data_IF_242021979311
#
_entry.id   IF_242021979311
#
_cell.length_a   1.000
_cell.length_b   1.000
_cell.length_c   1.000
_cell.angle_alpha   90.00
_cell.angle_beta   90.00
_cell.angle_gamma   90.00
#
_symmetry.space_group_name_H-M   'P 1'
#
loop_
_entity.id
_entity.type
_entity.pdbx_description
1 polymer ?
#
# COMPACT_ATOMS: atom_id res chain seq x y z
N UNK A 1 8.84 -27.25 26.67
CA UNK A 1 7.93 -28.36 26.37
C UNK A 1 7.18 -27.52 25.20
N UNK A 2 6.33 -26.68 26.16
CA UNK A 2 5.20 -25.68 25.72
C UNK A 2 5.88 -25.33 24.11
N UNK A 3 6.49 -24.38 24.04
CA UNK A 3 7.37 -23.88 22.61
C UNK A 3 7.03 -25.31 21.58
N UNK A 4 8.03 -26.08 21.70
CA UNK A 4 8.64 -27.32 21.11
C UNK A 4 6.86 -28.17 20.53
N UNK A 5 6.15 -28.22 21.55
CA UNK A 5 4.61 -28.77 21.24
C UNK A 5 4.06 -27.39 20.26
N UNK A 6 4.12 -27.04 20.54
CA UNK A 6 3.78 -25.56 19.20
C UNK A 6 4.39 -25.85 18.48
N UNK A 7 5.44 -25.67 18.15
CA UNK A 7 6.55 -26.01 16.85
C UNK A 7 6.05 -26.69 15.95
N UNK A 8 6.09 -28.06 16.73
CA UNK A 8 5.51 -29.14 16.25
C UNK A 8 3.70 -29.47 15.63
N UNK A 9 3.15 -28.69 16.47
CA UNK A 9 1.69 -28.27 15.71
C UNK A 9 1.73 -27.44 14.58
N UNK A 10 2.65 -26.61 14.07
CA UNK A 10 2.60 -26.02 12.99
C UNK A 10 3.53 -26.37 12.38
N UNK A 11 4.58 -26.85 12.28
CA UNK A 11 5.00 -27.85 11.45
C UNK A 11 4.49 -29.07 11.10
N UNK A 12 3.67 -29.58 11.17
CA UNK A 12 3.25 -31.12 10.81
C UNK A 12 2.25 -30.56 9.29
N UNK A 13 1.28 -30.09 9.47
CA UNK A 13 0.69 -29.54 8.17
C UNK A 13 1.28 -28.82 7.48
N UNK A 14 2.74 -28.46 7.30
CA UNK A 14 3.55 -28.38 6.42
C UNK A 14 4.10 -29.59 5.66
N UNK A 15 4.48 -30.25 6.54
CA UNK A 15 5.38 -31.63 5.71
C UNK A 15 4.36 -32.37 4.85
N UNK A 16 5.13 -32.90 3.68
CA UNK A 16 4.64 -33.40 2.46
C UNK A 16 3.37 -35.02 3.19
N UNK A 17 3.43 -35.47 4.01
CA UNK A 17 3.07 -36.82 4.71
C UNK A 17 1.63 -36.62 5.92
N UNK A 18 1.56 -35.23 6.38
CA UNK A 18 1.17 -34.75 7.61
C UNK A 18 1.69 -35.25 8.96
N UNK A 19 2.74 -35.83 9.18
CA UNK A 19 3.33 -36.33 10.33
C UNK A 19 4.82 -35.60 10.47
N UNK A 20 4.89 -35.63 11.94
CA UNK A 20 5.84 -34.68 12.36
C UNK A 20 6.56 -36.09 13.30
N UNK A 21 7.72 -36.50 13.57
CA UNK A 21 8.61 -37.27 14.88
C UNK A 21 9.47 -36.10 14.99
N UNK A 22 10.31 -35.77 16.16
CA UNK A 22 10.77 -34.78 16.54
C UNK A 22 11.49 -34.83 18.10
N UNK A 23 12.57 -34.79 18.32
CA UNK A 23 12.95 -34.32 19.40
C UNK A 23 13.64 -33.15 20.13
N UNK A 24 13.63 -32.96 21.29
CA UNK A 24 14.37 -31.33 21.85
C UNK A 24 15.03 -32.06 23.04
N UNK A 25 16.28 -31.47 23.63
CA UNK A 25 16.87 -31.16 25.19
C UNK A 25 15.69 -30.30 26.14
N UNK A 26 15.82 -30.97 27.19
CA UNK A 26 14.59 -30.26 28.06
C UNK A 26 16.18 -29.23 29.30
N UNK A 27 16.24 -28.07 29.06
CA UNK A 27 17.28 -27.66 30.18
C UNK A 27 17.52 -27.87 31.09
N UNK A 28 16.20 -28.19 31.94
CA UNK A 28 16.51 -28.86 33.25
C UNK A 28 16.69 -30.35 33.43
N UNK A 29 18.25 -31.15 33.60
CA UNK A 29 18.64 -32.28 33.71
C UNK A 29 18.88 -33.19 32.22
N UNK A 30 19.50 -32.49 31.16
CA UNK A 30 19.53 -33.35 30.07
C UNK A 30 18.89 -34.10 30.11
N UNK A 31 17.35 -34.37 30.02
CA UNK A 31 16.53 -35.10 29.56
C UNK A 31 15.99 -35.29 28.10
N UNK A 32 16.17 -35.71 27.41
CA UNK A 32 15.58 -35.63 25.83
C UNK A 32 13.81 -35.63 25.90
N UNK A 33 13.29 -35.05 25.13
CA UNK A 33 11.76 -34.91 24.86
C UNK A 33 11.24 -35.38 23.44
N UNK A 34 10.28 -36.80 23.13
CA UNK A 34 10.31 -37.27 22.42
C UNK A 34 8.27 -36.66 22.08
N UNK A 35 8.53 -36.39 20.65
CA UNK A 35 7.14 -36.15 20.64
C UNK A 35 6.87 -36.18 18.94
N UNK A 36 5.29 -36.56 18.90
CA UNK A 36 5.33 -36.89 17.45
C UNK A 36 3.85 -36.24 17.15
N UNK A 37 3.29 -35.57 15.84
CA UNK A 37 1.85 -35.31 15.24
C UNK A 37 1.72 -35.87 14.13
N UNK A 38 0.52 -36.24 14.28
CA UNK A 38 -0.15 -36.75 12.88
C UNK A 38 -1.68 -36.46 12.39
N UNK A 39 -1.65 -36.28 11.06
CA UNK A 39 -3.12 -35.94 10.63
C UNK A 39 -3.58 -37.06 9.59
N UNK A 40 -4.51 -37.23 9.48
CA UNK A 40 -4.90 -37.98 8.41
C UNK A 40 -4.95 -37.70 7.00
N UNK A 41 -4.38 -38.50 5.95
CA UNK A 41 -3.37 -38.45 4.61
C UNK A 41 -4.50 -37.76 3.81
N UNK A 42 -5.49 -38.09 3.82
CA UNK A 42 -6.40 -36.99 2.81
C UNK A 42 -7.37 -36.14 3.02
N UNK A 43 -6.23 -35.00 3.77
CA UNK A 43 -6.66 -33.79 4.64
C UNK A 43 -5.93 -32.58 3.81
N UNK A 44 -6.20 -31.16 3.91
CA UNK A 44 -5.47 -30.14 4.03
C UNK A 44 -4.83 -29.98 5.12
N UNK A 45 -4.09 -28.82 4.93
CA UNK A 45 -3.17 -27.85 5.56
C UNK A 45 -4.10 -27.01 6.79
N UNK A 46 -4.77 -26.57 5.78
CA UNK A 46 -5.95 -25.91 7.12
C UNK A 46 -6.70 -26.74 7.82
N UNK A 47 -7.68 -27.85 7.67
CA UNK A 47 -8.14 -28.51 8.50
C UNK A 47 -7.01 -29.85 9.60
N UNK A 48 -5.48 -30.24 8.71
CA UNK A 48 -4.51 -30.54 9.89
C UNK A 48 -4.24 -29.76 11.17
N UNK A 49 -4.67 -28.21 10.42
CA UNK A 49 -4.13 -27.40 11.62
C UNK A 49 -5.18 -27.21 12.58
N UNK A 50 -6.08 -27.09 12.54
CA UNK A 50 -7.36 -27.05 13.52
C UNK A 50 -7.65 -27.98 14.09
N UNK A 51 -7.70 -29.04 13.51
CA UNK A 51 -7.21 -30.32 14.44
C UNK A 51 -6.00 -30.09 15.64
N UNK A 52 -5.16 -30.04 14.89
CA UNK A 52 -4.02 -30.03 15.71
C UNK A 52 -3.85 -29.00 16.77
N UNK A 53 -4.67 -27.83 16.53
CA UNK A 53 -4.89 -26.91 17.43
C UNK A 53 -5.59 -27.18 18.77
N UNK A 54 -6.30 -27.99 18.39
CA UNK A 54 -7.72 -28.65 19.49
C UNK A 54 -6.86 -29.68 20.05
N UNK A 55 -6.13 -30.10 19.47
CA UNK A 55 -5.16 -31.57 20.08
C UNK A 55 -4.50 -31.21 20.82
N UNK A 56 -3.56 -29.88 20.50
CA UNK A 56 -2.80 -28.78 21.44
C UNK A 56 -2.86 -28.48 22.78
N UNK A 57 -4.10 -27.34 22.48
CA UNK A 57 -4.96 -26.86 23.58
C UNK A 57 -5.05 -28.30 24.96
N UNK A 58 -5.89 -29.36 24.30
CA UNK A 58 -6.06 -30.51 25.46
C UNK A 58 -4.71 -31.22 26.08
N UNK A 59 -3.42 -30.97 24.91
CA UNK A 59 -2.21 -31.63 25.41
C UNK A 59 -1.59 -30.91 26.42
N UNK A 60 -1.44 -29.42 26.29
CA UNK A 60 -0.78 -28.28 27.38
C UNK A 60 -1.66 -27.98 29.18
N UNK A 61 -2.49 -28.77 29.09
CA UNK A 61 -3.24 -28.98 30.27
C UNK A 61 -2.64 -30.34 31.03
N UNK A 62 -2.29 -31.41 30.30
CA UNK A 62 -1.13 -32.41 30.79
C UNK A 62 0.14 -32.17 31.42
N UNK A 63 0.55 -30.45 30.90
CA UNK A 63 2.07 -30.22 31.78
C UNK A 63 2.17 -30.44 32.74
N UNK A 64 3.16 -30.00 33.22
CA UNK A 64 4.39 -30.61 33.00
C UNK A 64 4.69 -32.33 33.17
N UNK A 65 3.56 -33.25 33.38
CA UNK A 65 3.64 -34.32 33.08
C UNK A 65 4.83 -35.16 32.17
N UNK A 66 5.46 -36.47 32.63
CA UNK A 66 6.18 -36.87 31.72
C UNK A 66 5.50 -37.20 30.71
N UNK A 67 4.29 -37.54 30.41
CA UNK A 67 3.59 -37.72 29.28
C UNK A 67 2.59 -37.46 28.98
N UNK A 68 2.17 -36.93 27.60
CA UNK A 68 0.72 -36.67 27.50
C UNK A 68 0.37 -36.77 26.10
N UNK A 69 -0.80 -36.66 25.95
CA UNK A 69 -1.55 -37.99 24.62
C UNK A 69 -3.13 -36.70 23.94
N UNK A 70 -3.29 -36.20 23.20
CA UNK A 70 -4.45 -35.66 22.60
C UNK A 70 -5.17 -36.56 21.44
N UNK A 71 -6.11 -36.95 21.00
CA UNK A 71 -6.78 -37.76 20.11
C UNK A 71 -7.90 -36.80 19.83
N UNK A 72 -8.00 -36.65 18.33
CA UNK A 72 -8.77 -35.78 18.12
C UNK A 72 -9.26 -36.34 16.60
N UNK A 73 -11.10 -36.34 16.10
CA UNK A 73 -11.40 -36.59 14.59
C UNK A 73 -10.39 -36.13 13.39
N UNK A 74 -9.60 -37.13 13.69
CA UNK A 74 -8.52 -36.73 12.30
C UNK A 74 -6.64 -36.33 12.31
N UNK A 75 -6.58 -36.00 13.70
CA UNK A 75 -4.93 -36.17 14.15
C UNK A 75 -4.75 -36.22 15.66
N UNK A 76 -3.94 -36.72 16.10
CA UNK A 76 -3.04 -37.24 17.34
C UNK A 76 -1.26 -36.44 17.26
N UNK A 77 -1.22 -36.15 18.87
CA UNK A 77 -0.71 -35.67 19.33
C UNK A 77 0.03 -36.45 20.89
N UNK A 78 1.00 -36.46 20.97
CA UNK A 78 1.73 -37.24 21.70
C UNK A 78 3.13 -36.63 21.97
N UNK A 79 3.49 -36.79 23.42
CA UNK A 79 4.88 -36.37 23.82
C UNK A 79 5.22 -37.01 24.78
N UNK A 80 6.30 -37.79 25.42
CA UNK A 80 7.16 -38.24 26.47
C UNK A 80 8.29 -37.96 26.52
N UNK A 81 9.07 -37.85 28.23
CA UNK A 81 10.13 -37.96 28.70
C UNK A 81 10.98 -39.10 28.40
N UNK A 82 10.28 -40.42 27.46
CA UNK A 82 10.92 -41.47 27.31
C UNK A 82 10.63 -41.92 25.29
N UNK A 83 12.30 -42.08 24.74
CA UNK A 83 11.62 -43.06 23.66
C UNK A 83 10.85 -43.92 23.08
N UNK A 84 9.77 -43.60 22.17
CA UNK A 84 8.80 -44.22 21.65
C UNK A 84 8.83 -44.79 19.72
N UNK A 85 9.46 -44.27 19.41
CA UNK A 85 10.15 -44.16 18.11
C UNK A 85 11.44 -43.86 17.80
N UNK A 86 11.80 -44.71 16.53
CA UNK A 86 13.50 -44.88 16.24
C UNK A 86 13.98 -43.12 15.62
N UNK A 87 14.91 -43.29 15.84
CA UNK A 87 16.09 -41.74 15.67
C UNK A 87 15.74 -41.69 14.38
N UNK A 88 15.52 -42.66 13.50
CA UNK A 88 15.94 -42.32 11.89
C UNK A 88 14.30 -42.16 11.45
N UNK A 89 13.54 -41.82 12.76
CA UNK A 89 12.25 -41.08 12.39
C UNK A 89 11.71 -39.76 12.35
N UNK A 90 12.82 -39.12 12.80
CA UNK A 90 13.21 -37.77 13.62
C UNK A 90 13.16 -36.99 12.15
N UNK A 91 12.47 -35.79 12.08
CA UNK A 91 12.78 -34.72 11.00
C UNK A 91 12.95 -33.30 11.98
N UNK A 92 14.04 -32.34 11.25
CA UNK A 92 14.32 -31.65 11.33
C UNK A 92 12.95 -30.27 10.89
N UNK A 93 12.28 -29.81 11.63
CA UNK A 93 11.21 -28.82 11.91
C UNK A 93 11.42 -27.46 11.58
N UNK A 94 12.85 -27.24 11.15
CA UNK A 94 13.22 -25.83 11.10
C UNK A 94 13.11 -25.42 10.13
N UNK A 95 13.22 -25.78 9.10
CA UNK A 95 12.66 -25.40 7.52
C UNK A 95 11.19 -25.23 7.70
N UNK A 96 10.17 -25.68 8.67
CA UNK A 96 8.84 -25.40 8.31
C UNK A 96 8.38 -24.67 9.07
N UNK A 97 9.12 -24.12 9.83
CA UNK A 97 8.77 -22.93 11.13
C UNK A 97 9.56 -21.92 10.30
N UNK A 98 10.03 -21.63 9.00
CA UNK A 98 10.66 -20.23 8.86
C UNK A 98 9.73 -19.43 7.93
N UNK A 99 8.60 -20.06 7.89
CA UNK A 99 7.12 -19.38 7.07
C UNK A 99 6.23 -18.43 7.95
N UNK A 100 6.83 -17.66 7.80
CA UNK A 100 5.80 -15.83 8.40
C UNK A 100 7.22 -14.83 8.84
N UNK A 101 7.84 -14.16 7.81
CA UNK A 101 8.54 -12.93 8.35
C UNK A 101 8.81 -11.96 7.54
N UNK A 102 8.42 -12.23 6.13
CA UNK A 102 9.75 -11.78 4.96
C UNK A 102 8.29 -10.61 4.09
N UNK A 103 6.88 -11.02 3.77
CA UNK A 103 6.41 -10.06 3.00
C UNK A 103 5.53 -8.86 4.11
N UNK A 104 5.40 -9.18 5.66
CA UNK A 104 4.38 -8.07 5.72
C UNK A 104 5.16 -6.67 6.44
N UNK A 105 6.55 -7.32 7.34
CA UNK A 105 6.87 -5.71 7.57
C UNK A 105 7.85 -5.19 6.48
N UNK A 106 8.33 -5.60 5.18
CA UNK A 106 8.28 -4.98 4.17
C UNK A 106 7.59 -3.79 3.41
N UNK A 107 6.31 -4.38 3.69
CA UNK A 107 5.56 -3.46 3.39
C UNK A 107 4.92 -2.33 3.96
N UNK A 108 4.91 -2.69 5.24
CA UNK A 108 4.33 -1.70 6.21
C UNK A 108 6.20 -0.35 6.12
N UNK A 109 7.23 -0.65 6.00
CA UNK A 109 8.12 0.09 5.61
C UNK A 109 8.40 0.52 4.78
N UNK A 110 7.70 0.09 3.63
CA UNK A 110 7.94 0.97 1.95
C UNK A 110 6.69 1.68 2.34
N UNK A 111 5.48 1.69 2.60
CA UNK A 111 4.06 2.60 2.76
C UNK A 111 4.50 4.01 3.13
N UNK A 112 5.04 3.82 4.73
CA UNK A 112 5.70 4.54 5.34
C UNK A 112 6.25 5.97 5.09
N UNK A 113 7.51 5.19 4.12
CA UNK A 113 9.30 5.94 3.46
C UNK A 113 8.15 6.90 2.25
N UNK A 114 7.84 5.88 1.79
CA UNK A 114 6.96 6.71 0.39
C UNK A 114 5.98 7.65 0.31
N UNK A 115 5.04 7.17 1.13
CA UNK A 115 3.61 8.45 1.35
C UNK A 115 3.80 9.54 2.02
N UNK A 116 4.95 9.68 3.13
CA UNK A 116 5.56 10.74 3.35
C UNK A 116 6.10 12.06 2.32
N UNK A 117 7.17 11.20 1.63
CA UNK A 117 7.22 11.64 0.46
C UNK A 117 6.94 12.05 -0.45
N UNK A 118 5.83 11.38 -0.98
CA UNK A 118 4.70 11.93 -2.16
C UNK A 118 4.19 13.16 -1.85
N UNK A 119 3.52 13.22 -0.35
CA UNK A 119 2.78 13.78 0.29
C UNK A 119 3.73 15.62 -0.15
N UNK A 120 5.11 15.66 0.32
CA UNK A 120 5.39 16.74 -0.02
C UNK A 120 5.52 17.32 -1.00
N UNK A 121 5.93 16.50 -1.64
CA UNK A 121 6.28 16.61 -3.70
C UNK A 121 4.68 17.45 -3.81
N UNK A 122 3.76 16.82 -3.42
CA UNK A 122 2.52 17.54 -3.93
C UNK A 122 2.46 18.70 -3.58
N UNK A 123 2.42 18.87 -2.15
CA UNK A 123 2.18 20.44 -1.40
C UNK A 123 2.92 21.04 -2.04
N UNK A 124 4.64 20.71 -2.18
CA UNK A 124 5.69 21.72 -2.70
C UNK A 124 5.26 21.97 -4.22
N UNK A 125 4.62 21.19 -5.04
CA UNK A 125 4.26 21.36 -6.76
C UNK A 125 3.13 22.41 -6.63
N UNK A 126 2.23 22.17 -5.66
CA UNK A 126 1.08 23.37 -5.50
C UNK A 126 1.38 24.36 -5.55
N UNK A 127 2.13 24.16 -4.18
CA UNK A 127 2.67 26.00 -3.85
C UNK A 127 2.93 26.43 -5.06
N UNK A 128 4.06 25.94 -5.75
CA UNK A 128 5.25 26.66 -6.76
C UNK A 128 3.99 26.98 -8.06
N UNK A 129 3.10 26.13 -7.71
CA UNK A 129 1.63 26.81 -9.31
C UNK A 129 1.40 27.37 -8.75
N UNK A 130 1.29 27.85 -7.15
CA UNK A 130 0.28 29.00 -6.61
C UNK A 130 0.93 30.09 -6.79
N UNK A 131 2.49 30.13 -6.51
CA UNK A 131 3.74 30.90 -6.55
C UNK A 131 3.82 31.58 -7.94
N UNK A 132 3.52 30.70 -9.08
CA UNK A 132 3.64 30.85 -10.13
C UNK A 132 2.37 31.68 -11.14
N UNK A 133 1.29 31.29 -10.67
CA UNK A 133 -0.08 32.06 -10.93
C UNK A 133 0.00 33.62 -10.45
N UNK A 134 0.50 33.71 -9.25
CA UNK A 134 0.90 35.21 -8.36
C UNK A 134 1.21 35.83 -9.38
N UNK A 135 2.79 35.42 -9.75
CA UNK A 135 3.90 36.40 -10.64
C UNK A 135 3.07 36.60 -11.90
N UNK A 136 2.51 35.75 -12.66
CA UNK A 136 1.68 36.11 -13.93
C UNK A 136 0.46 36.67 -13.46
N UNK A 137 -0.32 36.89 -12.85
CA UNK A 137 -1.09 38.03 -12.91
C UNK A 137 -0.77 39.42 -12.07
N UNK A 138 0.56 39.12 -11.73
CA UNK A 138 1.21 40.48 -11.59
C UNK A 138 1.73 41.44 -12.41
N UNK A 139 1.98 40.31 -13.29
CA UNK A 139 3.23 40.66 -14.48
C UNK A 139 1.59 40.92 -15.99
N UNK A 140 0.19 40.10 -15.66
CA UNK A 140 -0.59 40.71 -16.74
C UNK A 140 -1.11 42.23 -15.55
N UNK A 141 -1.65 42.26 -14.81
CA UNK A 141 -2.08 43.82 -14.03
C UNK A 141 -1.24 44.93 -14.39
N UNK A 142 0.54 44.78 -14.84
CA UNK A 142 0.48 45.96 -15.56
C UNK A 142 0.70 46.29 -16.96
N UNK A 143 0.26 45.49 -17.52
CA UNK A 143 -0.39 45.73 -19.54
C UNK A 143 -1.91 46.25 -19.76
N UNK A 144 -2.35 46.90 -18.65
CA UNK A 144 -3.97 46.99 -18.93
C UNK A 144 -4.58 48.80 -19.08
N UNK A 145 -3.58 49.30 -20.10
CA UNK A 145 -4.06 50.08 -21.30
C UNK A 145 -3.04 50.21 -22.29
N UNK A 146 -3.01 48.74 -23.07
CA UNK A 146 -2.67 48.89 -24.29
C UNK A 146 -3.73 48.54 -25.47
N UNK A 147 -3.43 48.86 -26.45
CA UNK A 147 -4.31 49.15 -27.93
C UNK A 147 -5.52 48.39 -28.38
N UNK A 148 -6.67 49.06 -28.12
CA UNK A 148 -7.59 48.45 -28.60
C UNK A 148 -7.94 47.92 -30.36
N UNK A 149 -8.08 46.55 -30.53
CA UNK A 149 -8.29 46.15 -31.75
C UNK A 149 -9.56 46.91 -32.12
N UNK A 150 -10.03 47.50 -33.51
CA UNK A 150 -11.15 47.58 -33.44
C UNK A 150 -11.59 47.17 -35.11
N UNK A 151 -12.60 46.70 -35.18
CA UNK A 151 -12.62 45.78 -37.11
C UNK A 151 -12.77 47.13 -38.19
N UNK A 152 -12.05 46.23 -38.78
CA UNK A 152 -12.20 47.31 -40.25
C UNK A 152 -13.51 47.82 -40.29
N UNK A 153 -14.75 47.15 -40.37
CA UNK A 153 -16.56 47.25 -40.35
C UNK A 153 -16.67 47.94 -39.65
N UNK A 154 -16.06 47.98 -38.26
CA UNK A 154 -16.35 48.93 -37.26
C UNK A 154 -15.92 50.45 -37.64
N UNK A 155 -14.52 50.52 -38.06
CA UNK A 155 -13.79 51.94 -38.21
C UNK A 155 -14.46 52.38 -40.12
N UNK A 156 -14.79 51.30 -40.28
CA UNK A 156 -15.95 51.84 -41.90
C UNK A 156 -17.51 52.58 -41.55
N UNK A 157 -17.67 51.94 -40.85
CA UNK A 157 -19.14 52.63 -40.38
C UNK A 157 -19.05 53.76 -39.48
N UNK A 158 -18.31 53.65 -38.55
CA UNK A 158 -17.98 54.70 -37.50
C UNK A 158 -17.19 56.03 -38.09
N UNK A 159 -16.51 55.88 -39.34
CA UNK A 159 -15.82 57.41 -40.20
C UNK A 159 -17.29 57.38 -41.64
N UNK A 160 -17.95 56.78 -41.62
CA UNK A 160 -19.17 57.16 -42.72
C UNK A 160 -18.51 56.39 -43.99
N UNK A 161 -17.91 55.32 -44.01
CA UNK A 161 -17.21 54.68 -45.12
C UNK A 161 -16.00 55.31 -45.63
N UNK A 162 -15.41 55.94 -44.62
CA UNK A 162 -14.26 57.09 -45.25
C UNK A 162 -14.37 58.40 -45.92
N UNK A 163 -15.46 58.86 -45.59
CA UNK A 163 -16.08 60.02 -46.00
C UNK A 163 -15.25 61.37 -45.59
N UNK A 164 -15.19 62.01 -46.39
CA UNK A 164 -14.29 63.53 -46.47
C UNK A 164 -14.76 64.49 -45.09
N UNK A 165 -16.20 64.18 -44.73
CA UNK A 165 -16.96 65.06 -43.69
C UNK A 165 -16.38 64.79 -42.64
N UNK A 166 -15.80 62.88 -42.80
CA UNK A 166 -14.85 62.91 -41.00
C UNK A 166 -13.70 63.05 -41.30
N UNK A 167 -12.86 63.63 -42.16
CA UNK A 167 -11.60 63.46 -42.29
C UNK A 167 -10.72 64.81 -41.89
N UNK A 168 -9.66 64.64 -40.69
CA UNK A 168 -9.18 65.68 -39.97
C UNK A 168 -7.86 66.16 -40.64
N UNK A 169 -7.78 65.02 -41.48
CA UNK A 169 -6.50 65.69 -41.78
C UNK A 169 -5.42 64.66 -42.74
N UNK A 170 -4.66 64.85 -43.37
CA UNK A 170 -3.79 64.29 -44.34
C UNK A 170 -2.33 64.69 -44.26
N UNK A 171 -1.60 63.67 -44.28
CA UNK A 171 -0.41 63.69 -44.85
C UNK A 171 0.77 62.19 -44.67
N UNK A 172 1.87 62.24 -44.59
CA UNK A 172 2.87 61.52 -45.33
C UNK A 172 2.61 60.07 -44.57
N UNK A 173 1.98 59.98 -43.15
CA UNK A 173 1.74 58.99 -42.90
C UNK A 173 -0.17 58.30 -42.92
N UNK A 174 -0.60 59.17 -43.83
CA UNK A 174 -1.86 58.70 -44.31
C UNK A 174 -2.88 59.64 -43.84
N UNK A 175 -4.40 59.10 -44.09
CA UNK A 175 -5.67 60.28 -43.82
C UNK A 175 -5.71 59.52 -42.51
N UNK A 176 -6.25 61.11 -41.73
CA UNK A 176 -6.84 60.38 -40.28
C UNK A 176 -8.50 61.52 -40.58
N UNK A 177 -8.78 60.05 -39.81
CA UNK A 177 -10.62 60.30 -39.55
C UNK A 177 -11.25 60.36 -38.00
N UNK A 178 -11.71 61.60 -37.80
CA UNK A 178 -12.39 61.31 -36.52
C UNK A 178 -14.16 60.45 -36.82
N UNK A 179 -13.70 59.76 -35.31
CA UNK A 179 -15.08 58.42 -36.02
C UNK A 179 -16.13 59.29 -34.33
N UNK A 180 -17.30 58.96 -34.72
CA UNK A 180 -18.74 59.21 -33.72
C UNK A 180 -18.89 57.35 -33.08
N UNK A 181 -18.75 57.98 -31.59
CA UNK A 181 -18.83 56.39 -30.86
C UNK A 181 -20.36 57.19 -30.28
N UNK A 182 -21.82 56.35 -31.02
CA UNK A 182 -22.89 56.45 -30.03
C UNK A 182 -22.84 55.08 -29.06
N UNK A 183 -22.35 55.81 -27.65
CA UNK A 183 -22.82 55.04 -26.59
C UNK A 183 -24.09 54.86 -26.07
N UNK A 184 -24.26 53.69 -26.86
CA UNK A 184 -25.93 53.10 -26.33
C UNK A 184 -26.07 52.06 -26.11
N UNK A 185 -25.03 51.05 -25.47
CA UNK A 185 -24.85 49.74 -25.42
C UNK A 185 -23.73 49.19 -24.87
N UNK A 186 -23.09 50.06 -23.58
CA UNK A 186 -22.45 49.53 -22.41
C UNK A 186 -23.35 49.78 -21.11
N UNK A 187 -23.55 48.88 -21.08
CA UNK A 187 -23.61 48.65 -19.60
C UNK A 187 -22.58 48.60 -18.71
N UNK A 188 -21.95 48.99 -17.86
CA UNK A 188 -21.24 48.58 -16.79
C UNK A 188 -21.66 49.01 -15.73
#
# INVERSE_FOLDING_TARGET
MEEFLSDIRVATPRTSNFYVASTTTRSSGNATLYAIAQCIENTTQNICQDCLDTAYNNLVDCLPNTEGRAINLGCFMRYSGTPFFKDNQTIDITSFLQEESSSKLGMIVAVTVGGGIFLLILVFSLWYRLRKRSKAIEEDASELQGAVNFSYKDMKLATGNFSEEYRIGRGGFGEVYKVIVYNNLFSF
#
